data_IF_543215946036
#
_entry.id   IF_543215946036
#
_cell.length_a   1.000
_cell.length_b   1.000
_cell.length_c   1.000
_cell.angle_alpha   90.00
_cell.angle_beta   90.00
_cell.angle_gamma   90.00
#
_symmetry.space_group_name_H-M   'P 1'
#
loop_
_entity.id
_entity.type
_entity.pdbx_description
1 polymer ?
#
# COMPACT_ATOMS: atom_id res chain seq x y z
N UNK A 1 31.37 -23.94 -4.88
CA UNK A 1 31.37 -23.02 -5.37
C UNK A 1 29.80 -22.96 -6.10
N UNK A 2 29.33 -22.10 -5.15
CA UNK A 2 29.10 -20.87 -5.01
C UNK A 2 27.81 -20.76 -3.56
N UNK A 3 28.09 -21.14 -2.33
CA UNK A 3 27.08 -20.57 -1.02
C UNK A 3 27.17 -19.53 -0.98
N UNK A 4 27.15 -18.25 -2.04
CA UNK A 4 26.83 -16.91 -1.63
C UNK A 4 25.19 -16.61 -1.79
N UNK A 5 24.28 -17.53 -1.78
CA UNK A 5 22.85 -17.57 -1.62
C UNK A 5 22.71 -17.13 -0.23
N UNK A 6 23.03 -17.17 0.73
CA UNK A 6 22.96 -16.56 1.84
C UNK A 6 23.75 -15.03 2.49
N UNK A 7 23.76 -15.12 1.34
CA UNK A 7 24.45 -13.06 1.79
C UNK A 7 22.98 -12.48 1.93
N UNK A 8 22.72 -12.29 3.26
CA UNK A 8 21.47 -11.85 4.11
C UNK A 8 21.64 -10.77 2.75
N UNK A 9 20.12 -10.65 1.58
CA UNK A 9 20.39 -9.35 1.14
C UNK A 9 20.21 -7.84 1.48
N UNK A 10 21.05 -7.34 1.53
CA UNK A 10 20.94 -6.01 2.64
C UNK A 10 19.49 -5.60 2.29
N UNK A 11 18.64 -4.98 3.75
CA UNK A 11 17.65 -4.38 3.73
C UNK A 11 17.49 -3.46 2.70
N UNK A 12 16.41 -2.99 1.89
CA UNK A 12 16.61 -2.25 0.90
C UNK A 12 15.33 -0.85 0.74
N UNK A 13 15.36 -0.03 1.15
CA UNK A 13 14.38 0.63 1.14
C UNK A 13 14.09 1.23 -0.70
N UNK A 14 12.42 0.86 -0.58
CA UNK A 14 11.92 0.62 -2.25
C UNK A 14 11.09 1.96 -2.27
N UNK A 15 10.85 2.46 -3.07
CA UNK A 15 9.44 2.99 -3.20
C UNK A 15 8.51 2.84 -4.35
N UNK A 16 7.30 3.31 -4.43
CA UNK A 16 6.17 2.75 -5.29
C UNK A 16 4.91 2.52 -5.10
N UNK A 17 3.89 1.99 -5.19
CA UNK A 17 2.66 2.41 -5.21
C UNK A 17 1.91 0.99 -5.00
N UNK A 18 1.76 0.93 -3.49
CA UNK A 18 0.57 -0.34 -3.67
C UNK A 18 -0.70 -0.08 -2.53
N UNK A 19 -1.95 -0.70 -2.71
CA UNK A 19 -2.94 -0.59 -1.98
C UNK A 19 -2.80 -1.04 -0.69
N UNK A 20 -2.97 -0.58 0.64
CA UNK A 20 -3.95 -1.00 1.98
C UNK A 20 -4.73 -1.88 1.47
N UNK A 21 -4.63 -2.99 1.67
CA UNK A 21 -6.20 -3.72 1.84
C UNK A 21 -6.80 -3.50 2.62
N UNK A 22 -8.06 -2.99 3.16
CA UNK A 22 -9.09 -2.90 3.85
C UNK A 22 -9.22 -4.21 4.86
N UNK A 23 -9.08 -4.14 5.64
CA UNK A 23 -9.08 -5.22 6.73
C UNK A 23 -10.39 -5.90 6.94
N UNK A 24 -10.96 -6.88 7.67
CA UNK A 24 -12.28 -6.68 7.83
C UNK A 24 -12.88 -5.91 9.00
N UNK A 25 -11.95 -5.47 9.89
CA UNK A 25 -12.64 -4.62 10.87
C UNK A 25 -11.92 -3.08 10.04
N UNK A 26 -12.45 -2.96 9.09
CA UNK A 26 -12.47 -1.65 8.39
C UNK A 26 -11.35 -1.14 8.34
N UNK A 27 -10.11 -1.11 9.46
CA UNK A 27 -8.85 -0.69 9.13
C UNK A 27 -7.50 -0.83 7.97
N UNK A 28 -7.17 -0.29 7.67
CA UNK A 28 -6.40 -0.48 6.31
C UNK A 28 -4.76 -1.12 6.62
N UNK A 29 -4.94 -2.15 6.59
CA UNK A 29 -3.58 -3.71 6.15
C UNK A 29 -2.53 -2.91 4.96
N UNK A 30 -1.77 -2.02 5.75
CA UNK A 30 -0.57 -1.76 4.89
C UNK A 30 0.81 -2.59 5.26
N UNK A 31 0.54 -3.68 5.88
CA UNK A 31 1.85 -4.55 6.08
C UNK A 31 1.33 -5.35 4.69
N UNK A 32 0.36 -5.74 4.15
CA UNK A 32 0.78 -6.52 2.80
C UNK A 32 0.61 -5.31 1.80
N UNK A 33 0.15 -4.55 1.70
CA UNK A 33 0.87 -3.31 1.15
C UNK A 33 2.29 -3.45 0.72
N UNK A 34 2.79 -3.48 1.94
CA UNK A 34 4.46 -2.97 1.79
C UNK A 34 4.80 -4.57 1.36
N UNK A 35 4.44 -5.45 1.53
CA UNK A 35 4.82 -7.16 1.06
C UNK A 35 4.65 -7.31 -0.14
N UNK A 36 3.52 -6.70 -0.59
CA UNK A 36 2.96 -6.58 -1.98
C UNK A 36 3.89 -5.86 -2.75
N UNK A 37 4.17 -4.75 -2.71
CA UNK A 37 5.59 -3.64 -2.87
C UNK A 37 6.49 -4.31 -3.04
N UNK A 38 7.20 -5.06 -1.95
CA UNK A 38 8.87 -5.57 -1.74
C UNK A 38 8.84 -7.00 -2.52
N UNK A 39 7.41 -7.42 -2.75
CA UNK A 39 7.61 -8.90 -3.47
C UNK A 39 7.95 -8.16 -4.98
N UNK A 40 6.94 -7.22 -5.80
CA UNK A 40 7.48 -6.70 -7.07
C UNK A 40 8.94 -6.53 -7.30
N UNK A 41 9.83 -5.94 -6.15
CA UNK A 41 11.34 -5.72 -5.99
C UNK A 41 12.15 -7.40 -5.92
N UNK A 42 11.06 -8.52 -5.80
CA UNK A 42 11.78 -9.61 -5.73
C UNK A 42 12.37 -9.85 -4.33
N UNK A 43 12.45 -9.14 -2.91
CA UNK A 43 12.24 -9.26 -1.94
C UNK A 43 10.94 -10.39 -1.23
N UNK A 44 11.33 -10.87 0.13
CA UNK A 44 10.14 -11.48 0.45
C UNK A 44 8.65 -10.90 1.27
N UNK A 45 9.51 -10.28 1.86
CA UNK A 45 8.29 -9.18 2.99
C UNK A 45 9.09 -8.16 3.19
N UNK A 46 8.17 -6.62 3.70
CA UNK A 46 8.77 -5.50 3.80
C UNK A 46 7.73 -4.89 5.00
N UNK A 47 8.47 -3.96 5.43
CA UNK A 47 7.93 -2.75 6.13
C UNK A 47 7.42 -1.23 5.74
N UNK A 48 6.41 -0.72 5.81
CA UNK A 48 5.76 0.42 5.33
C UNK A 48 6.83 1.02 5.96
N UNK A 49 7.33 2.44 5.35
CA UNK A 49 7.87 3.51 5.95
C UNK A 49 6.54 4.41 5.69
N UNK A 50 6.28 5.05 4.34
CA UNK A 50 5.24 5.96 4.06
C UNK A 50 3.90 5.13 3.52
N UNK A 51 3.43 5.85 3.85
CA UNK A 51 1.66 5.41 3.53
C UNK A 51 1.45 7.40 2.95
N UNK A 52 0.50 6.75 1.79
CA UNK A 52 -0.45 8.11 1.62
C UNK A 52 -1.65 7.47 1.64
N UNK A 53 -2.34 8.50 2.24
CA UNK A 53 -3.97 8.54 2.00
C UNK A 53 -4.69 9.48 1.06
N UNK A 54 -5.75 8.99 0.79
CA UNK A 54 -6.52 9.25 -0.45
C UNK A 54 -7.33 9.60 -0.50
N UNK A 55 -8.58 10.31 -0.42
CA UNK A 55 -10.06 9.99 -0.35
C UNK A 55 -10.51 10.06 -2.07
N UNK A 56 -10.90 8.75 -2.03
CA UNK A 56 -11.54 8.54 -3.95
C UNK A 56 -13.10 8.54 -3.48
N UNK A 57 -13.62 9.51 -4.29
CA UNK A 57 -15.15 10.12 -4.49
C UNK A 57 -15.84 9.57 -5.59
N UNK A 58 -16.69 8.93 -5.46
CA UNK A 58 -17.84 8.55 -6.84
C UNK A 58 -17.73 10.25 -7.46
N UNK A 59 -17.97 10.03 -8.97
CA UNK A 59 -17.89 11.16 -9.75
C UNK A 59 -19.16 11.80 -9.47
N UNK A 60 -20.03 10.67 -9.44
CA UNK A 60 -21.61 11.39 -8.46
C UNK A 60 -21.43 12.87 -8.24
N UNK A 61 -20.51 12.86 -6.71
CA UNK A 61 -20.49 13.93 -6.27
C UNK A 61 -20.26 15.59 -6.86
N UNK A 62 -19.50 15.35 -7.81
CA UNK A 62 -19.68 16.61 -8.49
C UNK A 62 -21.01 16.96 -9.71
N UNK A 63 -21.71 16.24 -9.65
CA UNK A 63 -22.56 16.53 -10.54
C UNK A 63 -24.10 17.78 -10.20
N UNK A 64 -24.59 18.89 -10.31
CA UNK A 64 -25.20 19.52 -9.47
C UNK A 64 -26.52 18.77 -9.43
N UNK A 65 -26.90 19.23 -8.01
CA UNK A 65 -27.95 18.80 -7.51
C UNK A 65 -27.56 17.25 -7.17
N UNK A 66 -26.70 16.87 -6.97
CA UNK A 66 -26.14 15.32 -6.32
C UNK A 66 -26.53 15.60 -4.88
N UNK A 67 -26.78 15.63 -4.25
CA UNK A 67 -27.11 15.03 -2.28
C UNK A 67 -25.94 14.12 -1.99
N UNK A 68 -24.75 14.36 -1.19
CA UNK A 68 -23.75 13.77 -0.60
C UNK A 68 -24.19 12.25 0.16
N UNK A 69 -23.82 11.39 -0.14
CA UNK A 69 -24.43 10.09 0.94
C UNK A 69 -22.82 9.93 2.15
N UNK A 70 -23.07 8.54 2.95
CA UNK A 70 -22.41 8.66 3.42
C UNK A 70 -20.91 7.55 2.71
N UNK A 71 -21.40 6.86 1.91
CA UNK A 71 -20.89 6.24 0.76
C UNK A 71 -20.14 6.64 -0.51
N UNK A 72 -20.25 8.01 -0.92
CA UNK A 72 -19.70 8.96 -2.09
C UNK A 72 -18.18 9.03 -1.95
N UNK A 73 -17.55 8.75 -1.07
CA UNK A 73 -16.26 9.09 -0.44
C UNK A 73 -15.52 7.64 0.14
N UNK A 74 -14.46 7.45 -0.08
CA UNK A 74 -14.11 6.26 0.92
C UNK A 74 -12.39 6.46 0.82
N UNK A 75 -12.16 6.54 1.90
CA UNK A 75 -10.60 7.03 2.23
C UNK A 75 -9.72 5.36 2.09
N UNK A 76 -8.97 5.45 1.25
CA UNK A 76 -8.13 4.60 0.39
C UNK A 76 -6.21 5.06 0.93
N UNK A 77 -5.84 3.84 1.25
CA UNK A 77 -4.96 4.67 1.89
C UNK A 77 -3.03 3.06 0.99
N UNK A 78 -1.90 3.87 0.49
CA UNK A 78 -0.91 3.45 -0.16
C UNK A 78 -0.16 3.09 0.70
N UNK A 79 0.47 2.08 0.27
CA UNK A 79 2.55 2.51 0.84
C UNK A 79 3.16 2.91 -0.17
N UNK A 80 3.87 3.79 -0.14
CA UNK A 80 4.63 4.46 -1.46
C UNK A 80 6.34 4.76 -1.04
N UNK A 81 6.54 3.99 0.50
CA UNK A 81 7.65 3.35 0.72
C UNK A 81 7.98 2.90 1.45
N UNK A 82 8.68 1.26 0.87
CA UNK A 82 8.77 0.22 2.23
C UNK A 82 10.75 -0.19 2.39
N UNK A 83 10.74 -0.65 3.53
CA UNK A 83 12.16 -0.78 3.91
C UNK A 83 11.59 -2.86 2.91
N UNK A 84 12.71 -3.53 2.33
CA UNK A 84 12.36 -4.68 1.61
C UNK A 84 13.53 -5.48 2.43
N UNK A 85 13.35 -7.07 2.49
CA UNK A 85 14.11 -7.79 3.18
C UNK A 85 13.82 -9.31 2.50
#
# INVERSE_FOLDING_TARGET
MNDLSNIARPSSMVTGRAACVVSANGAPDCKIGADRLCQTKGFREGKSIDINTTEKCSPLVYLPGYKRGPNDCKTENFVTRAVCQ
#
